data_IF_494332230827
#
_entry.id   IF_494332230827
#
_cell.length_a   1.000
_cell.length_b   1.000
_cell.length_c   1.000
_cell.angle_alpha   90.00
_cell.angle_beta   90.00
_cell.angle_gamma   90.00
#
_symmetry.space_group_name_H-M   'P 1'
#
loop_
_entity.id
_entity.type
_entity.pdbx_description
1 polymer ?
#
# COMPACT_ATOMS: atom_id res chain seq x y z
N UNK A 1 49.45 12.80 0.04
CA UNK A 1 48.09 12.49 -0.99
C UNK A 1 47.22 13.66 -0.58
N UNK A 2 47.19 15.18 -1.74
CA UNK A 2 46.46 15.91 -1.13
C UNK A 2 45.19 15.82 -1.78
N UNK A 3 44.36 15.64 -0.57
CA UNK A 3 43.32 15.26 -0.57
C UNK A 3 42.09 16.67 -1.25
N UNK A 4 41.94 16.54 -2.65
CA UNK A 4 41.54 17.63 -3.19
C UNK A 4 39.79 17.63 -3.02
N UNK A 5 39.65 18.43 -2.32
CA UNK A 5 37.90 18.49 -2.25
C UNK A 5 37.32 18.75 -3.12
N UNK A 6 37.85 19.40 -4.28
CA UNK A 6 37.08 19.87 -5.95
C UNK A 6 36.33 18.22 -6.20
N UNK A 7 37.91 17.72 -6.22
CA UNK A 7 37.80 15.92 -6.87
C UNK A 7 36.55 15.33 -6.49
N UNK A 8 36.53 15.11 -4.76
CA UNK A 8 35.91 14.78 -3.94
C UNK A 8 34.30 14.84 -4.55
N UNK A 9 33.85 16.27 -4.47
CA UNK A 9 32.61 16.55 -4.90
C UNK A 9 32.05 16.60 -6.09
N UNK A 10 33.17 16.63 -7.46
CA UNK A 10 32.69 16.05 -8.80
C UNK A 10 32.13 14.47 -8.63
N UNK A 11 33.33 13.87 -7.45
CA UNK A 11 32.78 12.61 -7.78
C UNK A 11 31.30 12.23 -7.49
N UNK A 12 30.87 12.90 -6.03
CA UNK A 12 29.41 12.83 -5.50
C UNK A 12 28.43 13.63 -6.78
N UNK A 13 28.55 14.39 -6.93
CA UNK A 13 27.67 14.91 -7.96
C UNK A 13 27.48 14.32 -9.53
N UNK A 14 28.70 13.20 -9.93
CA UNK A 14 29.01 12.43 -10.61
C UNK A 14 27.92 11.15 -11.07
N UNK A 15 28.13 10.35 -9.93
CA UNK A 15 27.55 9.53 -9.29
C UNK A 15 25.77 9.59 -9.11
N UNK A 16 25.57 8.43 -10.31
CA UNK A 16 24.18 8.39 -11.40
C UNK A 16 23.51 7.35 -10.34
N UNK A 17 24.57 6.21 -9.86
CA UNK A 17 23.93 4.67 -9.22
C UNK A 17 24.42 4.69 -8.32
N UNK A 18 23.46 4.01 -7.27
CA UNK A 18 23.39 3.92 -5.66
C UNK A 18 25.37 3.18 -5.01
N UNK A 19 25.74 2.43 -6.03
CA UNK A 19 27.10 1.33 -5.40
C UNK A 19 27.97 2.89 -6.06
N UNK A 20 28.13 3.44 -6.87
CA UNK A 20 28.34 4.27 -7.35
C UNK A 20 28.75 6.05 -6.49
N UNK A 21 27.26 5.74 -5.61
CA UNK A 21 26.95 6.91 -4.88
C UNK A 21 27.78 6.61 -3.67
N UNK A 22 27.83 5.42 -2.98
CA UNK A 22 28.21 4.69 -1.83
C UNK A 22 29.97 5.07 -1.94
N UNK A 23 30.43 4.44 -2.75
CA UNK A 23 31.46 4.41 -2.64
C UNK A 23 31.99 5.62 -2.83
N UNK A 24 31.33 6.73 -3.25
CA UNK A 24 31.76 8.57 -3.49
C UNK A 24 31.58 8.91 -1.88
N UNK A 25 30.29 8.57 -1.57
CA UNK A 25 30.35 9.29 -0.09
C UNK A 25 31.72 8.56 0.73
N UNK A 26 31.73 7.59 0.81
CA UNK A 26 33.05 6.92 1.60
C UNK A 26 34.21 7.39 1.30
N UNK A 27 34.47 7.90 0.13
CA UNK A 27 36.09 8.71 -0.19
C UNK A 27 35.65 10.01 0.38
N UNK A 28 34.61 10.66 0.17
CA UNK A 28 34.52 12.19 0.50
C UNK A 28 34.35 12.49 2.28
N UNK A 29 34.54 11.62 3.16
CA UNK A 29 34.14 11.22 4.56
C UNK A 29 35.02 12.30 4.81
N UNK A 30 36.13 12.46 4.87
CA UNK A 30 37.00 13.73 5.51
C UNK A 30 36.38 15.24 5.08
N UNK A 31 34.80 15.72 4.11
CA UNK A 31 34.55 16.78 4.09
C UNK A 31 33.50 16.75 5.13
N UNK A 32 33.41 16.40 6.08
CA UNK A 32 32.29 16.60 7.81
C UNK A 32 33.63 17.05 8.57
N UNK A 33 34.80 17.00 8.29
CA UNK A 33 35.85 17.73 9.25
C UNK A 33 35.93 18.98 8.77
N UNK A 34 35.49 19.47 7.42
CA UNK A 34 35.76 21.13 6.73
C UNK A 34 34.39 21.54 7.08
N UNK A 35 34.93 22.83 7.81
CA UNK A 35 33.53 23.82 7.99
C UNK A 35 33.49 24.50 6.06
N UNK A 36 32.26 24.06 5.69
CA UNK A 36 31.41 25.20 4.29
C UNK A 36 30.40 24.59 3.49
N UNK A 37 30.66 24.54 2.08
CA UNK A 37 29.67 24.24 1.26
C UNK A 37 30.22 23.08 0.58
N UNK A 38 31.19 22.65 1.28
CA UNK A 38 31.50 21.45 0.36
C UNK A 38 30.71 20.06 1.68
N UNK A 39 31.03 20.05 2.76
CA UNK A 39 30.27 19.48 3.49
C UNK A 39 28.85 19.22 3.04
N UNK A 40 27.94 20.31 2.88
CA UNK A 40 26.61 20.15 2.31
C UNK A 40 26.40 19.62 1.17
N UNK A 41 27.41 19.39 0.50
CA UNK A 41 27.13 18.77 -1.22
C UNK A 41 27.67 17.25 -0.33
N UNK A 42 28.44 16.71 0.61
CA UNK A 42 28.29 15.58 1.32
C UNK A 42 26.65 14.79 1.83
N UNK A 43 26.65 16.01 2.74
CA UNK A 43 25.25 15.51 3.48
C UNK A 43 23.93 15.63 2.36
N UNK A 44 23.66 16.30 1.06
CA UNK A 44 23.36 15.85 -0.61
C UNK A 44 23.20 14.94 -1.08
N UNK A 45 24.23 14.47 -0.95
CA UNK A 45 24.62 12.56 -1.95
C UNK A 45 24.14 11.69 -0.88
N UNK A 46 24.45 11.82 0.94
CA UNK A 46 23.93 11.00 1.55
C UNK A 46 22.24 11.13 1.76
N UNK A 47 21.71 11.98 1.27
CA UNK A 47 19.99 12.23 1.35
C UNK A 47 19.92 11.51 0.18
N UNK A 48 20.38 11.92 -1.01
CA UNK A 48 19.92 11.03 -2.25
C UNK A 48 20.34 9.60 -2.08
N UNK A 49 21.32 9.00 -1.55
CA UNK A 49 21.63 7.88 -1.44
C UNK A 49 20.08 6.98 -0.36
N UNK A 50 19.68 7.76 0.56
CA UNK A 50 18.41 7.30 1.29
C UNK A 50 17.40 7.64 0.96
N UNK A 51 17.39 8.66 -0.41
CA UNK A 51 15.72 8.26 -1.09
C UNK A 51 15.86 7.10 -1.93
N UNK A 52 17.29 7.21 -2.66
CA UNK A 52 17.19 5.71 -3.77
C UNK A 52 17.40 4.40 -3.11
N UNK A 53 17.66 4.18 -1.88
CA UNK A 53 17.55 3.12 -0.79
C UNK A 53 15.83 2.75 -0.54
N UNK A 54 15.37 4.01 -0.15
CA UNK A 54 13.90 4.17 0.22
C UNK A 54 12.93 3.71 -1.50
N UNK A 55 13.34 4.23 -2.42
CA UNK A 55 12.87 3.81 -3.51
C UNK A 55 12.83 2.95 -3.83
N UNK A 56 13.88 2.22 -3.61
CA UNK A 56 14.11 0.34 -3.55
C UNK A 56 13.47 -0.23 -2.92
N UNK A 57 12.84 0.35 -1.16
CA UNK A 57 12.54 -0.47 -0.39
C UNK A 57 10.63 -0.45 -0.66
N UNK A 58 10.56 0.70 -1.51
CA UNK A 58 9.28 0.88 -1.89
C UNK A 58 9.33 0.16 -3.17
N UNK A 59 9.64 -0.01 -3.97
CA UNK A 59 9.96 -0.72 -5.11
C UNK A 59 9.57 -2.23 -4.91
N UNK A 60 10.65 -2.91 -3.76
CA UNK A 60 10.67 -4.21 -3.42
C UNK A 60 9.29 -4.38 -2.79
N UNK A 61 9.29 -3.24 -1.65
CA UNK A 61 7.84 -3.70 -1.36
C UNK A 61 6.25 -4.27 -2.31
N UNK A 62 6.75 -3.19 -3.89
CA UNK A 62 5.11 -3.28 -4.57
C UNK A 62 5.65 -4.23 -5.63
N UNK A 63 7.10 -5.17 -5.74
CA UNK A 63 7.25 -6.57 -6.40
C UNK A 63 7.09 -7.44 -5.13
N UNK A 64 7.04 -7.01 -3.89
CA UNK A 64 7.34 -8.35 -3.28
C UNK A 64 5.33 -8.65 -2.75
N UNK A 65 4.71 -7.39 -2.76
CA UNK A 65 3.44 -7.35 -2.81
C UNK A 65 2.67 -8.72 -3.43
N UNK A 66 3.15 -8.87 -4.54
CA UNK A 66 2.62 -10.34 -5.29
C UNK A 66 3.36 -11.58 -4.84
N UNK A 67 4.55 -11.71 -3.73
CA UNK A 67 5.27 -13.14 -3.78
C UNK A 67 5.19 -13.35 -2.27
N UNK A 68 5.40 -13.15 -1.38
CA UNK A 68 5.70 -12.91 -0.20
C UNK A 68 5.10 -11.80 1.10
N UNK A 69 3.26 -11.69 0.94
CA UNK A 69 3.04 -11.53 2.33
C UNK A 69 2.84 -12.48 2.73
N UNK A 70 3.47 -12.31 3.72
CA UNK A 70 2.71 -13.60 5.77
C UNK A 70 1.96 -13.62 5.58
N UNK A 71 0.73 -14.35 4.63
CA UNK A 71 -0.36 -14.87 4.97
C UNK A 71 -0.27 -15.26 6.01
N UNK A 72 -0.75 -14.96 7.20
CA UNK A 72 -1.35 -15.10 8.64
C UNK A 72 -2.91 -15.72 7.62
N UNK A 73 -2.74 -16.97 7.28
CA UNK A 73 -3.92 -17.59 6.79
C UNK A 73 -5.00 -17.75 7.69
N UNK A 74 -5.91 -17.02 7.34
CA UNK A 74 -7.16 -16.86 8.51
C UNK A 74 -7.47 -17.69 8.84
N UNK A 75 -7.70 -18.08 9.70
CA UNK A 75 -8.11 -19.94 11.24
C UNK A 75 -9.73 -19.93 10.56
N UNK A 76 -10.47 -19.29 9.34
CA UNK A 76 -11.61 -19.39 8.91
C UNK A 76 -11.44 -19.47 7.57
N UNK A 77 -10.01 -20.21 6.88
CA UNK A 77 -10.17 -20.36 5.37
C UNK A 77 -10.75 -22.00 5.05
N UNK A 78 -11.66 -22.09 3.86
CA UNK A 78 -12.12 -23.28 3.96
C UNK A 78 -12.01 -24.03 3.03
N UNK A 79 -11.63 -25.32 2.45
CA UNK A 79 -11.39 -25.98 1.42
C UNK A 79 -12.14 -26.02 0.07
N UNK A 80 -13.39 -25.22 0.55
CA UNK A 80 -14.52 -25.20 -0.70
C UNK A 80 -15.40 -23.83 -0.13
N UNK A 81 -15.90 -23.07 -1.27
CA UNK A 81 -16.47 -21.88 -1.33
C UNK A 81 -17.65 -22.26 -2.38
N UNK A 82 -19.28 -21.49 -1.49
CA UNK A 82 -20.05 -21.98 -2.52
C UNK A 82 -20.74 -20.29 -2.83
N UNK A 83 -21.27 -20.45 -3.82
CA UNK A 83 -21.34 -18.64 -4.20
C UNK A 83 -23.16 -18.46 -3.56
N UNK A 84 -24.24 -19.63 -3.12
CA UNK A 84 -25.42 -19.46 -2.13
C UNK A 84 -24.77 -19.01 -0.78
N UNK A 85 -23.53 -18.78 -0.39
CA UNK A 85 -23.40 -18.26 1.09
C UNK A 85 -23.26 -16.52 0.93
N UNK A 86 -22.86 -16.24 -0.08
CA UNK A 86 -23.13 -14.36 -0.79
C UNK A 86 -23.90 -13.65 0.52
N UNK A 87 -25.45 -14.46 -0.13
CA UNK A 87 -26.53 -13.65 0.83
C UNK A 87 -26.31 -13.21 2.01
N UNK A 88 -25.78 -14.07 2.32
CA UNK A 88 -26.13 -14.44 4.58
C UNK A 88 -24.41 -14.08 4.66
N UNK A 89 -23.51 -13.99 4.28
CA UNK A 89 -22.12 -13.02 4.17
C UNK A 89 -22.40 -11.62 4.20
N UNK A 90 -23.51 -11.04 2.94
CA UNK A 90 -23.36 -10.01 2.77
C UNK A 90 -24.11 -8.59 3.82
N UNK A 91 -24.80 -9.74 4.69
CA UNK A 91 -25.76 -9.06 5.98
C UNK A 91 -24.28 -8.85 6.68
N UNK A 92 -23.58 -9.82 7.07
CA UNK A 92 -22.98 -10.21 8.06
C UNK A 92 -21.40 -9.28 7.74
N UNK A 93 -21.38 -9.01 6.92
CA UNK A 93 -19.96 -8.61 6.61
C UNK A 93 -19.46 -7.15 7.10
N UNK A 94 -21.01 -6.17 7.03
CA UNK A 94 -20.85 -5.02 7.35
C UNK A 94 -21.02 -4.45 8.80
N UNK A 95 -21.54 -5.52 9.58
CA UNK A 95 -21.39 -5.93 10.85
C UNK A 95 -20.66 -6.31 11.69
N UNK A 96 -19.35 -6.73 11.09
CA UNK A 96 -18.61 -7.06 11.85
C UNK A 96 -17.40 -5.66 12.20
N UNK A 97 -16.57 -6.10 13.57
CA UNK A 97 -16.52 -5.00 14.10
C UNK A 97 -15.32 -4.53 13.24
N UNK A 98 -14.67 -3.66 12.14
CA UNK A 98 -14.09 -3.78 11.88
C UNK A 98 -12.95 -2.48 12.47
N UNK A 99 -11.57 -2.33 12.06
CA UNK A 99 -10.53 -1.44 12.33
C UNK A 99 -10.43 -0.11 11.78
N UNK A 100 -9.93 0.57 12.38
CA UNK A 100 -10.08 1.94 11.89
C UNK A 100 -8.81 2.02 11.20
N UNK A 101 -8.49 2.35 10.63
CA UNK A 101 -7.14 2.19 10.21
C UNK A 101 -6.65 3.88 9.61
N UNK A 102 -5.91 4.84 10.65
CA UNK A 102 -5.03 6.14 10.29
C UNK A 102 -4.45 5.71 9.47
N UNK A 103 -4.34 6.71 8.04
CA UNK A 103 -3.49 7.22 6.92
C UNK A 103 -2.81 8.24 7.31
N UNK A 104 -2.17 8.13 6.54
CA UNK A 104 -1.13 9.98 6.99
C UNK A 104 -1.76 10.98 5.89
N UNK A 105 -1.98 12.32 6.11
CA UNK A 105 -2.70 13.22 6.39
C UNK A 105 -3.98 13.34 6.91
N UNK A 106 -4.50 12.28 8.28
CA UNK A 106 -5.32 12.61 9.38
C UNK A 106 -6.89 11.63 8.46
N UNK A 107 -6.60 10.91 7.41
CA UNK A 107 -7.12 9.80 6.99
C UNK A 107 -8.02 8.77 7.79
N UNK A 108 -9.01 8.30 8.28
CA UNK A 108 -9.53 7.27 8.96
C UNK A 108 -10.47 6.18 8.08
N UNK A 109 -9.98 5.35 7.71
CA UNK A 109 -10.62 4.53 6.78
C UNK A 109 -10.27 2.87 7.30
N UNK A 110 -11.49 2.34 6.65
CA UNK A 110 -11.80 0.69 7.34
C UNK A 110 -10.83 -0.22 6.44
N UNK A 111 -9.97 -1.29 6.74
CA UNK A 111 -8.97 -1.95 5.79
C UNK A 111 -9.42 -2.32 4.58
N UNK A 112 -8.37 -2.43 3.60
CA UNK A 112 -8.43 -2.84 2.32
C UNK A 112 -9.68 -3.99 2.03
N UNK A 113 -9.16 -4.89 2.95
CA UNK A 113 -9.98 -6.32 2.82
C UNK A 113 -11.96 -5.94 2.67
N UNK A 114 -12.12 -4.72 3.62
CA UNK A 114 -13.58 -4.40 3.68
C UNK A 114 -13.89 -4.17 2.34
N UNK A 115 -13.26 -3.25 1.73
CA UNK A 115 -13.45 -2.31 0.46
C UNK A 115 -13.55 -3.72 -0.61
N UNK A 116 -12.15 -4.51 -0.55
CA UNK A 116 -12.40 -5.57 -1.87
C UNK A 116 -13.87 -6.24 -1.73
N UNK A 117 -13.93 -7.01 -0.26
CA UNK A 117 -15.43 -7.30 -0.05
C UNK A 117 -16.61 -6.34 -0.97
N UNK A 118 -16.76 -5.07 -0.34
CA UNK A 118 -17.85 -4.45 -1.17
C UNK A 118 -17.94 -4.68 -2.68
N UNK A 119 -16.35 -3.66 -3.49
CA UNK A 119 -16.09 -4.21 -4.49
C UNK A 119 -17.00 -5.36 -4.78
N UNK A 120 -16.93 -6.84 -4.66
CA UNK A 120 -17.49 -7.56 -5.06
C UNK A 120 -18.81 -7.98 -5.13
N UNK A 121 -19.41 -7.40 -3.66
CA UNK A 121 -20.95 -6.88 -3.13
C UNK A 121 -21.38 -6.08 -4.22
N UNK A 122 -20.60 -5.13 -4.79
CA UNK A 122 -21.42 -4.13 -5.60
C UNK A 122 -21.80 -4.65 -7.23
N UNK A 123 -20.05 -5.53 -7.58
CA UNK A 123 -20.26 -6.42 -8.87
C UNK A 123 -21.05 -7.38 -8.97
N UNK A 124 -21.66 -7.88 -7.59
CA UNK A 124 -22.22 -9.20 -7.98
C UNK A 124 -24.03 -8.54 -7.95
N UNK A 125 -24.17 -7.45 -7.56
CA UNK A 125 -25.67 -7.11 -7.10
C UNK A 125 -25.66 -6.02 -8.39
N UNK A 126 -25.13 -4.88 -8.74
CA UNK A 126 -25.08 -3.64 -9.92
C UNK A 126 -24.43 -4.14 -10.71
N UNK A 127 -23.18 -5.29 -11.06
CA UNK A 127 -22.55 -5.40 -11.97
C UNK A 127 -21.62 -3.88 -12.51
N UNK A 128 -20.77 -3.84 -13.66
CA UNK A 128 -19.60 -2.45 -13.61
C UNK A 128 -19.78 -1.10 -13.18
N UNK A 129 -19.01 -0.81 -12.64
CA UNK A 129 -18.65 0.49 -11.62
C UNK A 129 -18.95 1.22 -13.14
N UNK A 130 -19.69 2.24 -13.22
CA UNK A 130 -19.97 3.14 -14.26
C UNK A 130 -20.02 4.94 -13.74
N UNK A 131 -20.42 5.03 -12.29
CA UNK A 131 -20.50 6.19 -11.17
C UNK A 131 -18.77 7.04 -11.73
N UNK A 132 -19.22 7.84 -11.41
CA UNK A 132 -18.09 8.85 -10.76
C UNK A 132 -17.48 8.93 -10.09
N UNK A 133 -15.80 9.09 -10.08
CA UNK A 133 -15.29 8.69 -7.88
C UNK A 133 -15.30 10.30 -7.46
N UNK A 134 -16.20 9.69 -6.47
CA UNK A 134 -16.32 10.69 -5.47
C UNK A 134 -14.98 11.61 -4.54
N UNK A 135 -15.77 13.03 -5.05
CA UNK A 135 -14.12 13.74 -4.24
C UNK A 135 -14.64 14.68 -2.98
N UNK A 136 -15.91 14.60 -2.67
CA UNK A 136 -16.08 15.58 -1.54
C UNK A 136 -17.30 15.03 -0.97
N UNK A 137 -17.32 14.39 0.59
CA UNK A 137 -18.71 14.18 1.26
C UNK A 137 -19.69 14.75 1.33
N UNK A 138 -21.01 14.21 1.37
CA UNK A 138 -22.00 15.53 1.64
C UNK A 138 -21.79 16.10 2.81
N UNK A 139 -21.03 16.34 3.54
CA UNK A 139 -20.96 16.79 4.84
C UNK A 139 -20.16 17.83 5.06
N UNK A 140 -19.16 18.01 3.74
CA UNK A 140 -17.85 18.52 3.82
C UNK A 140 -16.32 17.87 4.19
N UNK A 141 -15.47 18.22 3.69
CA UNK A 141 -14.14 17.55 3.15
C UNK A 141 -13.93 16.62 2.54
N UNK A 142 -12.97 15.77 2.36
CA UNK A 142 -12.55 14.86 1.53
C UNK A 142 -13.51 13.64 1.95
N UNK A 143 -13.87 12.68 1.03
CA UNK A 143 -14.21 11.61 0.74
C UNK A 143 -13.44 10.47 1.47
N UNK A 144 -12.78 9.92 1.83
CA UNK A 144 -11.83 8.95 2.15
C UNK A 144 -12.34 7.76 1.91
N UNK A 145 -13.39 7.06 2.62
CA UNK A 145 -14.48 6.44 2.45
C UNK A 145 -14.82 5.72 1.45
N UNK A 146 -15.78 6.82 0.43
CA UNK A 146 -16.47 6.75 -0.35
C UNK A 146 -15.77 6.93 -1.68
N UNK A 147 -14.30 7.14 -1.94
CA UNK A 147 -13.10 6.81 -2.87
C UNK A 147 -12.53 5.74 -2.81
N UNK A 148 -12.76 4.75 -1.41
CA UNK A 148 -11.85 3.41 -1.25
C UNK A 148 -13.07 2.59 -1.85
N UNK A 149 -14.35 2.57 -1.37
CA UNK A 149 -15.39 2.38 -2.22
C UNK A 149 -15.83 1.81 -3.33
N UNK A 150 -15.25 3.18 -3.76
CA UNK A 150 -15.38 3.50 -5.35
C UNK A 150 -14.03 3.05 -6.12
N UNK A 151 -13.13 2.81 -5.29
CA UNK A 151 -11.66 2.29 -6.21
C UNK A 151 -11.66 0.90 -5.82
N UNK A 152 -12.50 0.30 -5.19
CA UNK A 152 -12.10 -1.19 -4.36
C UNK A 152 -13.21 -2.05 -5.84
N UNK A 153 -14.24 -1.23 -6.38
CA UNK A 153 -15.56 -1.63 -6.75
C UNK A 153 -15.38 -1.29 -8.64
N UNK A 154 -14.39 -0.37 -8.72
CA UNK A 154 -13.92 -0.40 -10.38
C UNK A 154 -13.23 -1.37 -10.79
N UNK A 155 -12.09 -1.94 -9.49
CA UNK A 155 -10.83 -2.80 -9.98
C UNK A 155 -11.18 -4.03 -9.86
N UNK A 156 -12.89 -4.47 -9.82
CA UNK A 156 -13.45 -5.85 -9.50
C UNK A 156 -14.29 -5.75 -11.32
N UNK A 157 -14.06 -4.38 -12.06
CA UNK A 157 -14.81 -4.46 -13.30
C UNK A 157 -14.25 -5.24 -14.43
N UNK A 158 -15.92 -6.22 -14.82
CA UNK A 158 -15.59 -7.13 -16.03
C UNK A 158 -15.78 -8.50 -15.46
N UNK A 159 -15.80 -8.85 -13.85
CA UNK A 159 -15.77 -9.79 -13.23
C UNK A 159 -17.59 -10.42 -13.56
N UNK A 160 -17.77 -11.43 -14.01
CA UNK A 160 -19.02 -12.12 -14.02
C UNK A 160 -19.79 -12.12 -12.75
N UNK A 161 -20.85 -12.38 -12.40
CA UNK A 161 -21.69 -11.81 -11.15
C UNK A 161 -21.24 -13.23 -10.46
N UNK A 162 -21.67 -14.25 -10.73
CA UNK A 162 -21.08 -15.52 -10.38
C UNK A 162 -19.95 -15.47 -10.00
N UNK A 163 -18.61 -15.41 -10.55
CA UNK A 163 -17.27 -15.30 -10.11
C UNK A 163 -17.41 -14.12 -8.81
N UNK A 164 -18.10 -12.93 -9.29
CA UNK A 164 -17.43 -12.08 -8.09
C UNK A 164 -18.31 -12.60 -6.68
N UNK A 165 -19.74 -13.50 -6.52
CA UNK A 165 -20.32 -13.81 -5.33
C UNK A 165 -18.90 -14.82 -4.87
N UNK A 166 -17.93 -15.96 -5.88
CA UNK A 166 -17.30 -16.79 -4.99
C UNK A 166 -16.24 -15.96 -4.65
N UNK A 167 -15.89 -15.22 -5.36
CA UNK A 167 -14.84 -14.48 -5.20
C UNK A 167 -14.85 -13.58 -3.66
N UNK A 168 -16.29 -12.88 -3.17
CA UNK A 168 -16.70 -12.30 -1.96
C UNK A 168 -16.58 -13.79 -1.14
N UNK A 169 -17.17 -14.95 -1.01
CA UNK A 169 -17.30 -15.75 0.13
C UNK A 169 -15.67 -16.26 0.46
N UNK A 170 -14.91 -16.60 -0.54
CA UNK A 170 -13.33 -16.70 -0.65
C UNK A 170 -13.09 -15.80 0.32
N UNK A 171 -13.16 -14.87 0.08
CA UNK A 171 -12.44 -13.14 0.27
C UNK A 171 -12.92 -13.10 2.14
N UNK A 172 -13.92 -13.33 2.17
CA UNK A 172 -14.67 -13.44 3.53
C UNK A 172 -14.27 -14.06 4.75
N UNK A 173 -13.60 -15.58 4.16
CA UNK A 173 -13.35 -16.39 4.63
C UNK A 173 -11.41 -16.30 4.92
N UNK A 174 -11.02 -15.49 3.93
CA UNK A 174 -9.57 -15.44 3.99
C UNK A 174 -9.08 -14.38 4.52
N UNK A 175 -9.96 -13.36 4.75
CA UNK A 175 -9.17 -12.06 4.98
C UNK A 175 -8.22 -12.10 6.66
N UNK A 176 -7.33 -11.39 6.45
CA UNK A 176 -6.45 -11.49 8.21
C UNK A 176 -7.36 -10.55 8.70
N UNK A 177 -6.92 -12.39 10.15
CA UNK A 177 -7.55 -11.65 11.94
C UNK A 177 -7.52 -10.03 11.96
N UNK A 178 -6.22 -9.67 11.76
CA UNK A 178 -5.72 -7.93 12.21
C UNK A 178 -7.12 -7.27 11.07
N UNK A 179 -7.70 -7.31 9.93
CA UNK A 179 -8.89 -5.88 9.86
C UNK A 179 -9.99 -6.13 10.76
N UNK A 180 -10.10 -6.51 11.51
CA UNK A 180 -11.69 -6.64 12.47
C UNK A 180 -10.19 -6.54 14.11
N UNK A 181 -11.19 -5.52 15.02
CA UNK A 181 -10.65 -5.46 16.84
C UNK A 181 -10.38 -6.37 16.91
N UNK A 182 -11.44 -7.51 17.10
CA UNK A 182 -11.25 -9.10 17.60
C UNK A 182 -12.16 -9.26 15.87
N UNK A 183 -11.31 -11.32 15.97
CA UNK A 183 -12.15 -12.03 15.01
C UNK A 183 -12.99 -12.63 15.80
N UNK A 184 -14.35 -12.30 15.32
CA UNK A 184 -15.65 -13.50 15.90
C UNK A 184 -16.33 -14.10 14.94
N UNK A 185 -15.32 -14.28 13.77
CA UNK A 185 -16.66 -14.71 12.51
C UNK A 185 -16.85 -16.73 12.72
N UNK A 186 -17.58 -16.73 12.65
CA UNK A 186 -18.54 -17.92 12.67
C UNK A 186 -17.43 -19.00 11.95
#
# INVERSE_FOLDING_TARGET
MTTDTVSAVAALAAAKDRAALESAISAAAFLDAIPGDDRQKLRAARTRLRKMKADEVSKEAAAASDANKPVEKSPHAKESYDAKEFEKLTEKYEKLNWRIISKPGGATVKPDDFYMLYGYHMQATQGDNTSERPMWAEKGGLDFEGRARWDAWTNVKGVATEKAKMEFVKTYYEFPVKALYSDSRP
#
